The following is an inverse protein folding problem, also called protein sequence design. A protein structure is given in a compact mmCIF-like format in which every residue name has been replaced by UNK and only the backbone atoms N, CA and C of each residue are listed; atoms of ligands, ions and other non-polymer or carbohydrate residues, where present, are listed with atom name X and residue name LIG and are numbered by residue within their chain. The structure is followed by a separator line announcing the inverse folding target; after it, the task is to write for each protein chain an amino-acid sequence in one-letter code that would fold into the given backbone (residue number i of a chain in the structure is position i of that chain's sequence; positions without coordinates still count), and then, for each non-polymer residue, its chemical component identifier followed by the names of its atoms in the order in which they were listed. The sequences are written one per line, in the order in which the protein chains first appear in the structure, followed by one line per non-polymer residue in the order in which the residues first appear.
data_IF_243632546016
#
_entry.id   IF_243632546016
#
_cell.length_a   1.000
_cell.length_b   1.000
_cell.length_c   1.000
_cell.angle_alpha   90.00
_cell.angle_beta   90.00
_cell.angle_gamma   90.00
#
_symmetry.space_group_name_H-M   'P 1'
#
loop_
_entity.id
_entity.type
_entity.pdbx_description
1 polymer ?
#
# COMPACT_ATOMS: atom_id res chain seq x y z
N UNK A 1 31.64 22.46 38.40
CA UNK A 1 31.75 20.69 38.61
C UNK A 1 30.21 19.76 38.46
N UNK A 2 29.29 20.40 38.49
CA UNK A 2 27.93 19.71 38.24
C UNK A 2 27.80 20.00 36.57
N UNK A 3 28.33 20.77 35.85
CA UNK A 3 27.68 20.92 34.32
C UNK A 3 28.49 19.86 33.82
N UNK A 4 29.66 19.41 33.88
CA UNK A 4 30.39 18.23 33.12
C UNK A 4 29.87 16.94 33.55
N UNK A 5 29.28 16.90 34.38
CA UNK A 5 28.72 15.66 35.02
C UNK A 5 27.05 15.22 34.80
N UNK A 6 26.62 16.63 34.21
CA UNK A 6 25.44 16.94 33.58
C UNK A 6 25.21 16.33 32.35
N UNK A 7 26.39 17.11 31.78
CA UNK A 7 26.08 17.10 30.33
C UNK A 7 26.55 15.54 29.84
N UNK A 8 27.33 14.72 30.21
CA UNK A 8 28.12 13.21 30.32
C UNK A 8 26.68 12.72 30.13
N UNK A 9 25.74 12.68 31.44
CA UNK A 9 24.71 12.07 31.87
C UNK A 9 23.58 12.25 30.45
N UNK A 10 23.43 13.56 29.84
CA UNK A 10 22.27 13.80 29.23
C UNK A 10 23.04 13.48 27.82
N UNK A 11 24.66 13.18 27.38
CA UNK A 11 24.79 12.86 26.19
C UNK A 11 24.51 11.07 26.23
N UNK A 12 24.60 10.37 27.26
CA UNK A 12 24.56 9.07 27.47
C UNK A 12 22.86 8.76 27.05
N UNK A 13 21.72 9.39 27.60
CA UNK A 13 20.77 9.01 27.61
C UNK A 13 19.92 9.23 26.35
N UNK A 14 21.09 10.83 25.57
CA UNK A 14 20.47 10.66 24.45
C UNK A 14 21.15 9.56 22.96
N UNK A 15 22.15 9.31 23.48
CA UNK A 15 22.49 7.92 22.54
C UNK A 15 21.65 6.86 23.16
N UNK A 16 21.71 6.05 23.98
CA UNK A 16 20.74 5.39 23.91
C UNK A 16 19.34 5.22 23.50
N UNK A 17 18.71 6.86 23.69
CA UNK A 17 17.31 6.60 23.53
C UNK A 17 17.30 6.58 21.53
N UNK A 18 18.44 6.88 21.16
CA UNK A 18 18.41 7.48 19.77
C UNK A 18 18.70 5.72 19.24
N UNK A 19 19.17 4.88 19.70
CA UNK A 19 19.23 3.31 19.29
C UNK A 19 18.42 2.54 19.95
N UNK A 20 17.64 3.08 20.97
CA UNK A 20 16.60 2.34 20.84
C UNK A 20 15.39 2.42 20.58
N UNK A 21 15.10 4.06 19.75
CA UNK A 21 14.27 4.51 18.82
C UNK A 21 14.65 3.88 17.55
N UNK A 22 16.07 3.76 17.09
CA UNK A 22 16.12 3.05 15.77
C UNK A 22 16.02 1.66 16.13
N UNK A 23 16.18 0.32 16.79
CA UNK A 23 15.82 -0.12 17.28
C UNK A 23 14.73 -1.02 16.80
N UNK A 24 13.54 0.15 17.77
CA UNK A 24 12.53 -0.38 17.36
C UNK A 24 11.61 0.35 16.01
N UNK A 25 11.86 1.02 15.68
CA UNK A 25 11.81 1.36 14.11
C UNK A 25 12.14 0.70 13.40
N UNK A 26 13.35 -0.13 13.32
CA UNK A 26 13.68 -1.40 12.11
C UNK A 26 13.48 -2.63 12.64
N UNK A 27 13.44 -3.53 14.19
CA UNK A 27 12.35 -4.41 14.15
C UNK A 27 11.26 -4.69 14.26
N UNK A 28 10.80 -3.84 14.72
CA UNK A 28 9.68 -3.75 14.77
C UNK A 28 8.59 -2.85 14.00
N UNK A 29 8.21 -1.54 14.13
CA UNK A 29 7.85 -1.16 12.95
C UNK A 29 7.78 -1.37 11.56
N UNK A 30 8.87 -1.95 10.91
CA UNK A 30 9.00 -1.78 9.37
C UNK A 30 8.47 -3.24 9.29
N UNK A 31 8.98 -4.14 10.19
CA UNK A 31 8.06 -5.49 9.44
C UNK A 31 6.85 -5.41 9.88
N UNK A 32 6.34 -4.72 10.82
CA UNK A 32 4.80 -4.58 11.35
C UNK A 32 3.86 -4.14 10.11
N UNK A 33 4.36 -2.59 9.39
CA UNK A 33 4.32 -2.29 8.49
C UNK A 33 4.05 -3.35 7.39
N UNK A 34 5.31 -4.04 6.80
CA UNK A 34 5.61 -4.67 5.91
C UNK A 34 3.85 -5.93 5.77
N UNK A 35 3.93 -6.29 7.06
CA UNK A 35 2.86 -7.65 7.27
C UNK A 35 1.81 -7.12 6.48
N UNK A 36 1.17 -5.86 7.72
CA UNK A 36 -0.05 -5.23 7.30
C UNK A 36 -0.22 -4.93 6.39
N UNK A 37 0.55 -4.47 5.21
CA UNK A 37 0.89 -4.14 3.78
C UNK A 37 0.37 -5.81 3.22
N UNK A 38 1.20 -6.63 3.22
CA UNK A 38 1.16 -8.35 3.04
C UNK A 38 -0.37 -8.26 2.88
N UNK A 39 -1.17 -8.66 4.03
CA UNK A 39 -2.55 -8.67 4.57
C UNK A 39 -3.40 -7.70 3.61
N UNK A 40 -3.16 -6.58 3.73
CA UNK A 40 -4.11 -5.56 2.40
C UNK A 40 -3.89 -6.40 1.42
N UNK A 41 -2.40 -6.57 0.89
CA UNK A 41 -2.49 -6.91 -0.74
C UNK A 41 -3.17 -8.11 -0.81
N UNK A 42 -3.06 -9.15 0.34
CA UNK A 42 -4.11 -10.31 0.03
C UNK A 42 -5.58 -10.24 -0.38
N UNK A 43 -6.29 -9.23 0.48
CA UNK A 43 -7.86 -8.77 0.31
C UNK A 43 -8.03 -8.31 -0.94
N UNK A 44 -6.71 -6.93 -1.55
CA UNK A 44 -6.85 -6.52 -3.17
C UNK A 44 -7.00 -7.65 -4.20
N UNK A 45 -6.01 -8.02 -3.98
CA UNK A 45 -5.62 -9.32 -4.56
C UNK A 45 -6.66 -10.51 -4.83
N UNK A 46 -7.44 -10.90 -4.06
CA UNK A 46 -8.71 -11.55 -3.82
C UNK A 46 -9.89 -10.87 -4.01
N UNK A 47 -9.95 -9.61 -4.03
CA UNK A 47 -10.84 -9.16 -4.45
C UNK A 47 -11.03 -8.86 -6.12
N UNK A 48 -10.14 -8.72 -6.40
CA UNK A 48 -10.00 -8.15 -8.15
C UNK A 48 -9.94 -9.48 -8.40
N UNK A 49 -9.96 -10.73 -8.18
CA UNK A 49 -10.31 -11.97 -8.52
C UNK A 49 -11.89 -12.47 -8.73
N UNK A 50 -11.87 -12.01 -7.03
CA UNK A 50 -13.46 -12.37 -7.16
C UNK A 50 -14.64 -11.44 -8.11
N UNK A 51 -13.98 -10.06 -7.94
CA UNK A 51 -14.32 -8.99 -9.05
C UNK A 51 -14.95 -9.77 -10.56
N UNK A 52 -14.03 -10.47 -10.96
CA UNK A 52 -13.83 -11.30 -12.38
C UNK A 52 -14.88 -12.60 -12.21
N UNK A 53 -14.74 -13.04 -11.50
CA UNK A 53 -15.58 -14.34 -11.17
C UNK A 53 -17.00 -13.72 -11.00
N UNK A 54 -17.77 -12.75 -10.41
CA UNK A 54 -18.89 -12.32 -10.10
C UNK A 54 -19.48 -11.71 -11.42
N UNK A 55 -21.05 -12.27 -11.31
CA UNK A 55 -21.60 -11.41 -12.55
C UNK A 55 -21.52 -10.01 -12.16
N UNK A 56 -21.72 -9.07 -13.19
CA UNK A 56 -21.86 -7.61 -13.42
C UNK A 56 -22.86 -7.35 -12.07
N UNK A 57 -24.09 -7.52 -12.42
CA UNK A 57 -25.39 -7.60 -11.12
C UNK A 57 -24.83 -7.67 -9.61
N UNK A 58 -23.98 -8.79 -9.36
CA UNK A 58 -23.53 -9.08 -8.03
C UNK A 58 -22.27 -8.05 -7.33
N UNK A 59 -21.51 -7.82 -8.45
CA UNK A 59 -20.06 -7.01 -8.21
C UNK A 59 -20.78 -5.25 -7.31
N UNK A 60 -21.72 -4.83 -7.10
CA UNK A 60 -22.07 -3.56 -6.25
C UNK A 60 -22.21 -4.08 -4.92
N UNK A 61 -22.48 -5.34 -4.85
CA UNK A 61 -22.93 -5.83 -3.51
C UNK A 61 -21.13 -6.08 -2.49
N UNK A 62 -20.11 -6.67 -3.72
CA UNK A 62 -18.78 -6.59 -3.20
C UNK A 62 -18.30 -5.22 -2.92
N UNK A 63 -18.43 -4.26 -3.89
CA UNK A 63 -17.74 -3.08 -2.94
C UNK A 63 -18.52 -2.20 -1.86
N UNK A 64 -19.83 -2.84 -2.00
CA UNK A 64 -20.29 -2.61 -0.18
C UNK A 64 -19.95 -2.89 0.76
N UNK A 65 -19.89 -4.13 0.47
CA UNK A 65 -18.91 -5.56 1.59
C UNK A 65 -17.47 -4.45 1.89
N UNK A 66 -16.89 -4.58 0.79
CA UNK A 66 -15.13 -3.71 1.10
C UNK A 66 -15.08 -2.49 1.66
N UNK A 67 -16.22 -1.95 1.39
CA UNK A 67 -16.19 -0.14 1.89
C UNK A 67 -16.41 -0.46 3.39
N UNK A 68 -17.46 -1.11 3.44
CA UNK A 68 -18.14 -1.21 4.63
C UNK A 68 -17.04 -1.78 5.79
N UNK A 69 -16.81 -2.81 5.65
CA UNK A 69 -15.97 -3.90 6.57
C UNK A 69 -14.31 -3.28 6.44
N UNK A 70 -14.20 -3.19 4.81
CA UNK A 70 -12.16 -2.79 4.72
C UNK A 70 -11.89 -1.62 4.71
N UNK A 71 -12.82 -0.82 4.69
CA UNK A 71 -12.48 0.77 3.99
C UNK A 71 -11.68 0.88 2.69
N UNK A 72 -12.19 -0.32 1.74
CA UNK A 72 -12.02 -0.48 0.41
C UNK A 72 -12.76 0.26 -0.11
N UNK A 73 -12.23 1.42 -1.15
CA UNK A 73 -13.67 1.51 -2.23
C UNK A 73 -12.60 1.07 -3.13
N UNK A 74 -13.36 0.63 -4.08
CA UNK A 74 -13.01 -0.19 -5.44
C UNK A 74 -14.58 0.43 -6.46
N UNK A 75 -13.21 0.34 -8.12
CA UNK A 75 -14.36 1.32 -9.22
C UNK A 75 -13.37 0.47 -10.43
N UNK A 76 -14.48 0.45 -11.13
CA UNK A 76 -13.66 -0.16 -12.83
C UNK A 76 -13.74 1.43 -13.59
N UNK A 77 -12.36 1.48 -14.02
CA UNK A 77 -11.75 2.83 -14.75
C UNK A 77 -11.19 2.05 -16.24
N UNK A 78 -11.28 3.34 -16.83
CA UNK A 78 -10.65 2.79 -18.18
C UNK A 78 -9.45 3.04 -18.39
N UNK A 79 -8.86 3.46 -18.04
CA UNK A 79 -7.13 2.96 -18.06
C UNK A 79 -6.28 3.63 -16.95
N UNK A 80 -5.23 2.85 -16.98
CA UNK A 80 -4.19 3.42 -16.19
C UNK A 80 -3.86 4.46 -15.93
N UNK A 81 -3.51 5.15 -14.67
CA UNK A 81 -2.98 6.38 -14.69
C UNK A 81 -1.41 6.65 -15.18
N UNK A 82 -0.31 5.40 -14.99
CA UNK A 82 0.80 5.14 -15.24
C UNK A 82 1.59 5.70 -14.53
N UNK A 83 1.70 6.59 -13.44
CA UNK A 83 2.31 7.39 -12.68
C UNK A 83 2.52 7.36 -11.35
N UNK A 84 3.62 6.58 -10.59
CA UNK A 84 3.78 7.07 -9.33
C UNK A 84 3.90 7.87 -8.75
N UNK A 85 2.67 8.47 -7.65
CA UNK A 85 2.80 9.55 -7.50
C UNK A 85 3.32 9.67 -5.65
N UNK A 86 3.47 8.45 -5.10
CA UNK A 86 4.03 8.63 -3.36
C UNK A 86 4.67 7.83 -3.36
N UNK A 87 6.24 7.99 -2.31
CA UNK A 87 7.22 8.08 -2.08
C UNK A 87 7.17 7.09 -0.65
N UNK A 88 5.99 7.28 0.20
CA UNK A 88 6.41 6.33 1.09
C UNK A 88 5.92 4.95 1.37
N UNK A 89 7.04 4.80 2.37
CA UNK A 89 7.55 3.59 2.99
C UNK A 89 6.27 2.11 2.89
N UNK A 90 5.32 2.49 3.24
CA UNK A 90 3.72 1.61 3.62
C UNK A 90 3.58 1.13 2.12
N UNK A 91 3.27 2.32 1.48
CA UNK A 91 2.33 1.88 -0.02
C UNK A 91 3.43 1.22 -1.02
N UNK A 92 4.87 1.61 -0.46
CA UNK A 92 6.11 1.02 -1.35
C UNK A 92 5.53 -0.95 -0.88
N UNK A 93 5.55 -0.99 0.52
CA UNK A 93 5.18 -2.56 0.93
C UNK A 93 3.89 -2.98 0.41
N UNK A 94 3.19 -2.00 0.21
CA UNK A 94 1.84 -2.62 -0.74
C UNK A 94 2.18 -2.80 -1.69
N UNK A 95 3.13 -1.87 -3.08
CA UNK A 95 3.27 -2.48 -4.13
C UNK A 95 3.96 -4.03 -4.37
N UNK A 96 4.80 -3.53 -4.25
CA UNK A 96 5.64 -5.30 -3.60
C UNK A 96 4.63 -6.39 -3.09
N UNK A 97 3.66 -6.05 -2.47
CA UNK A 97 3.26 -6.90 -1.61
C UNK A 97 2.14 -7.59 -2.67
N UNK A 98 1.37 -6.47 -3.36
CA UNK A 98 0.55 -6.96 -4.81
C UNK A 98 0.75 -7.43 -6.03
N UNK A 99 2.23 -7.05 -5.99
CA UNK A 99 2.94 -7.19 -7.60
C UNK A 99 3.26 -8.89 -7.11
N UNK A 100 3.90 -9.06 -6.10
CA UNK A 100 4.11 -10.07 -5.95
C UNK A 100 3.26 -11.31 -6.08
N UNK A 101 2.11 -11.16 -5.62
CA UNK A 101 0.35 -11.70 -5.43
C UNK A 101 -0.09 -11.83 -6.67
N UNK A 102 -0.11 -10.95 -7.52
CA UNK A 102 -0.64 -11.00 -8.83
C UNK A 102 -0.13 -11.80 -9.40
N UNK A 103 1.32 -12.38 -9.43
CA UNK A 103 2.28 -13.10 -10.04
C UNK A 103 2.57 -13.29 -11.88
N UNK A 104 1.66 -12.56 -12.64
CA UNK A 104 1.37 -12.60 -13.70
C UNK A 104 0.83 -11.25 -14.32
N UNK A 105 1.09 -10.02 -14.73
CA UNK A 105 0.46 -9.28 -15.64
C UNK A 105 -0.64 -9.72 -16.59
N UNK A 106 -1.61 -9.31 -16.92
CA UNK A 106 -2.19 -9.30 -18.11
C UNK A 106 -1.31 -9.20 -19.71
N UNK A 107 -1.68 -9.82 -20.41
CA UNK A 107 -0.80 -9.59 -22.41
C UNK A 107 -1.24 -8.09 -22.37
N UNK A 108 -0.43 -6.94 -23.44
CA UNK A 108 -0.78 -6.30 -23.25
C UNK A 108 -0.68 -4.85 -22.10
N UNK A 109 -0.72 -4.96 -20.97
CA UNK A 109 -1.33 -4.10 -19.72
C UNK A 109 0.45 -3.77 -19.20
N UNK A 110 1.79 -4.51 -19.37
CA UNK A 110 2.71 -4.37 -19.23
C UNK A 110 3.39 -2.50 -19.89
N UNK A 111 3.68 -1.46 -19.13
CA UNK A 111 4.45 -0.63 -19.35
C UNK A 111 5.44 -0.62 -20.45
N UNK A 112 5.63 -0.69 -21.62
CA UNK A 112 6.79 -1.04 -22.22
C UNK A 112 8.12 0.16 -21.73
N UNK A 113 8.24 1.62 -20.95
CA UNK A 113 8.99 1.88 -20.79
C UNK A 113 9.83 1.34 -19.23
N UNK A 114 8.65 0.58 -18.24
CA UNK A 114 9.35 0.92 -16.65
C UNK A 114 9.04 -0.59 -16.67
N UNK A 115 8.15 -1.40 -17.37
CA UNK A 115 8.21 -3.30 -17.67
C UNK A 115 6.79 -3.41 -16.21
N UNK A 116 5.95 -2.29 -15.45
CA UNK A 116 5.10 -2.46 -14.43
C UNK A 116 3.48 -2.61 -15.08
N UNK A 117 3.06 -2.82 -14.69
CA UNK A 117 1.74 -3.27 -14.75
C UNK A 117 0.63 -2.69 -13.55
N UNK A 118 1.05 -2.62 -12.46
CA UNK A 118 0.34 -1.99 -11.45
C UNK A 118 0.99 -0.84 -10.92
N UNK A 119 0.34 0.32 -10.45
CA UNK A 119 0.34 1.44 -10.45
C UNK A 119 -0.31 2.09 -9.11
N UNK A 120 0.28 2.90 -8.45
CA UNK A 120 -0.09 4.03 -7.28
C UNK A 120 -0.04 4.81 -6.90
N UNK A 121 -1.14 5.91 -6.36
CA UNK A 121 -0.30 7.45 -5.80
C UNK A 121 -1.45 7.99 -4.54
N UNK A 122 -1.43 9.05 -4.62
CA UNK A 122 -2.02 9.61 -3.48
C UNK A 122 -3.38 10.25 -4.28
N UNK A 123 -4.40 10.21 -3.46
CA UNK A 123 -5.70 11.18 -3.68
C UNK A 123 -5.34 12.01 -3.47
N UNK A 124 -6.20 13.38 -4.63
CA UNK A 124 -6.30 14.68 -4.68
C UNK A 124 -6.09 15.42 -2.74
N UNK A 125 -5.61 16.31 -2.88
CA UNK A 125 -5.89 16.97 -1.05
C UNK A 125 -5.16 16.07 0.22
N UNK A 126 -4.53 14.57 -0.22
CA UNK A 126 -3.84 13.98 0.81
C UNK A 126 -5.32 12.78 1.09
N UNK A 127 -6.09 13.18 0.66
CA UNK A 127 -7.40 12.08 1.12
C UNK A 127 -7.01 10.66 1.31
N UNK A 128 -6.24 9.77 0.81
CA UNK A 128 -6.04 8.71 0.55
C UNK A 128 -4.73 8.24 -0.10
N UNK A 129 -4.98 7.13 -0.71
CA UNK A 129 -4.06 5.91 -1.18
C UNK A 129 -5.17 5.36 -2.55
N UNK A 130 -4.43 5.36 -3.42
CA UNK A 130 -4.87 4.81 -4.37
C UNK A 130 -3.89 3.47 -5.37
N UNK A 131 -4.72 2.47 -5.36
CA UNK A 131 -3.65 1.65 -6.18
C UNK A 131 -4.51 0.72 -7.13
N UNK A 132 -4.05 1.16 -9.01
CA UNK A 132 -4.56 0.02 -10.06
C UNK A 132 -3.86 -1.02 -10.05
N UNK A 133 -5.07 -1.61 -10.52
CA UNK A 133 -4.97 -3.20 -10.94
C UNK A 133 -5.51 -3.44 -12.64
N UNK A 134 -4.54 -3.64 -13.24
CA UNK A 134 -5.21 -4.16 -14.51
C UNK A 134 -5.82 -5.61 -14.27
N UNK A 135 -7.11 -5.68 -15.52
CA UNK A 135 -7.65 -6.77 -15.32
C UNK A 135 -8.65 -7.02 -16.49
N UNK A 136 -8.63 -8.19 -17.31
CA UNK A 136 -8.46 -8.14 -18.53
C UNK A 136 -8.47 -6.78 -19.76
N UNK A 137 -9.93 -6.52 -19.76
CA UNK A 137 -10.09 -5.50 -21.05
C UNK A 137 -9.92 -4.01 -20.07
N UNK A 138 -10.06 -3.86 -18.41
CA UNK A 138 -10.64 -2.56 -17.91
C UNK A 138 -9.15 -2.80 -16.81
N UNK A 139 -9.52 -1.55 -16.06
CA UNK A 139 -8.90 -1.45 -14.54
C UNK A 139 -9.61 -1.31 -13.33
N UNK A 140 -9.11 -2.24 -12.34
CA UNK A 140 -9.80 -1.59 -11.53
C UNK A 140 -8.79 -1.02 -10.33
N UNK A 141 -9.45 0.33 -9.76
CA UNK A 141 -8.73 1.00 -8.74
C UNK A 141 -9.69 0.84 -7.51
N UNK A 142 -8.32 0.71 -6.54
CA UNK A 142 -8.84 0.29 -5.31
C UNK A 142 -8.67 1.81 -4.26
N UNK A 143 -9.49 2.15 -3.71
CA UNK A 143 -9.01 3.46 -2.88
C UNK A 143 -8.75 3.12 -1.17
N UNK A 144 -8.23 3.72 -0.49
CA UNK A 144 -7.69 3.35 1.29
C UNK A 144 -7.56 4.65 1.61
N UNK A 145 -7.69 4.70 2.58
CA UNK A 145 -7.76 6.56 3.75
C UNK A 145 -6.36 5.38 4.81
N UNK A 146 -5.04 6.64 4.63
CA UNK A 146 -4.51 6.30 5.86
C UNK A 146 -5.61 6.37 7.16
N UNK A 147 -5.32 4.97 8.20
CA UNK A 147 -5.75 5.42 9.06
C UNK A 147 -4.95 5.79 10.27
#
# INVERSE_FOLDING_TARGET
MFSSTALALIGSISIILVFALTAVTWFVMVPMAKRSADDLAALIVLSAQTWTELPKEAQPLLAAELKNQHGLVIEEIPALNRLHSTRLPYVRFLHDAVVRRFNQCPPNTVDPQTGECIYMGTLAEGAGYWIEIPIADDVLKFEFLPS
#
